data_IF_943339643586
#
_entry.id   IF_943339643586
#
_cell.length_a   1.000
_cell.length_b   1.000
_cell.length_c   1.000
_cell.angle_alpha   90.00
_cell.angle_beta   90.00
_cell.angle_gamma   90.00
#
_symmetry.space_group_name_H-M   'P 1'
#
loop_
_entity.id
_entity.type
_entity.pdbx_description
1 polymer ?
#
# COMPACT_ATOMS: atom_id res chain seq x y z
N UNK A 1 23.75 84.99 5.96
CA UNK A 1 23.18 83.81 4.86
C UNK A 1 24.93 83.45 4.31
N UNK A 2 25.20 82.27 4.45
CA UNK A 2 25.91 81.20 3.25
C UNK A 2 26.37 79.60 4.44
N UNK A 3 25.46 79.08 3.56
CA UNK A 3 25.43 77.28 3.23
C UNK A 3 26.27 76.26 3.94
N UNK A 4 25.40 75.69 5.29
CA UNK A 4 25.88 73.86 5.58
C UNK A 4 26.48 73.31 4.12
N UNK A 5 27.34 72.92 3.85
CA UNK A 5 27.81 71.65 3.46
C UNK A 5 28.50 70.54 3.98
N UNK A 6 27.93 69.36 3.65
CA UNK A 6 28.51 67.77 3.98
C UNK A 6 28.19 67.24 4.96
N UNK A 7 26.97 66.73 4.45
CA UNK A 7 26.60 65.35 5.17
C UNK A 7 26.81 64.50 4.22
N UNK A 8 28.62 63.84 3.84
CA UNK A 8 28.75 62.58 3.70
C UNK A 8 28.50 61.43 4.19
N UNK A 9 27.15 60.50 3.33
CA UNK A 9 26.47 59.23 3.15
C UNK A 9 27.45 58.66 3.19
N UNK A 10 28.14 57.79 4.92
CA UNK A 10 28.32 56.29 4.88
C UNK A 10 27.80 55.29 4.40
N UNK A 11 27.80 54.91 3.24
CA UNK A 11 27.30 53.64 2.43
C UNK A 11 27.44 52.38 3.52
N UNK A 12 26.09 51.83 3.42
CA UNK A 12 26.22 50.55 4.24
C UNK A 12 26.23 49.49 2.89
N UNK A 13 27.11 49.16 2.16
CA UNK A 13 26.67 47.89 1.23
C UNK A 13 26.18 46.81 1.79
N UNK A 14 24.89 46.34 2.05
CA UNK A 14 24.69 44.50 2.38
C UNK A 14 24.63 43.92 1.14
N UNK A 15 25.32 43.58 1.73
CA UNK A 15 25.85 42.31 0.42
C UNK A 15 24.82 40.70 0.76
N UNK A 16 23.80 40.90 0.15
CA UNK A 16 22.82 39.99 0.30
C UNK A 16 23.55 38.88 -0.99
N UNK A 17 23.92 37.70 -0.08
CA UNK A 17 24.29 36.48 -0.63
C UNK A 17 22.93 36.14 -1.07
N UNK A 18 22.20 36.08 -2.05
CA UNK A 18 21.29 35.02 -2.21
C UNK A 18 21.64 33.64 -2.24
N UNK A 19 21.88 32.92 -1.18
CA UNK A 19 21.89 31.26 -1.76
C UNK A 19 20.49 31.31 -2.06
N UNK A 20 20.71 30.93 -3.62
CA UNK A 20 20.05 30.08 -4.53
C UNK A 20 19.95 28.74 -4.42
N UNK A 21 19.27 28.14 -2.97
CA UNK A 21 19.30 26.90 -2.54
C UNK A 21 18.23 25.83 -4.29
N UNK A 22 18.99 25.80 -5.16
CA UNK A 22 18.35 25.06 -6.14
C UNK A 22 17.92 23.44 -5.65
N UNK A 23 16.70 23.85 -5.31
CA UNK A 23 16.14 22.59 -5.13
C UNK A 23 16.32 21.86 -6.41
N UNK A 24 16.82 20.81 -5.89
CA UNK A 24 17.18 19.61 -6.96
C UNK A 24 15.48 18.93 -7.05
N UNK A 25 14.56 19.27 -8.21
CA UNK A 25 13.18 18.30 -8.14
C UNK A 25 14.20 17.06 -8.69
N UNK A 26 13.38 15.95 -8.18
CA UNK A 26 13.65 14.86 -8.66
C UNK A 26 13.31 14.86 -10.24
N UNK A 27 14.13 14.30 -10.89
CA UNK A 27 14.01 13.94 -12.66
C UNK A 27 12.36 12.82 -12.54
N UNK A 28 11.96 12.56 -13.29
CA UNK A 28 10.69 11.80 -13.26
C UNK A 28 11.37 10.64 -14.68
N UNK A 29 11.65 9.63 -14.90
CA UNK A 29 12.60 8.38 -15.79
C UNK A 29 11.36 7.17 -16.31
N UNK A 30 10.85 7.11 -17.03
CA UNK A 30 9.96 5.89 -17.63
C UNK A 30 10.41 4.92 -18.43
N UNK A 31 9.52 3.52 -17.89
CA UNK A 31 10.45 2.69 -18.56
C UNK A 31 10.32 2.29 -20.01
N UNK A 32 11.51 1.84 -20.43
CA UNK A 32 12.29 1.72 -21.95
C UNK A 32 10.65 0.94 -22.99
N UNK A 33 10.23 1.21 -24.14
CA UNK A 33 9.07 1.38 -25.15
C UNK A 33 9.49 -0.47 -25.40
N UNK A 34 10.42 -0.89 -25.60
CA UNK A 34 11.11 -2.10 -26.51
C UNK A 34 10.11 -3.50 -25.57
N UNK A 35 10.45 -3.73 -24.27
CA UNK A 35 9.75 -5.01 -23.40
C UNK A 35 10.36 -4.34 -22.22
N UNK A 36 9.36 -5.06 -21.07
CA UNK A 36 9.77 -4.46 -19.76
C UNK A 36 11.59 -4.82 -19.20
N UNK A 37 11.53 -4.53 -17.98
CA UNK A 37 13.42 -4.38 -17.52
C UNK A 37 12.79 -6.27 -16.88
N UNK A 38 14.41 -6.58 -16.35
CA UNK A 38 14.43 -7.95 -15.61
C UNK A 38 15.56 -7.36 -14.40
N UNK A 39 15.85 -5.83 -14.24
CA UNK A 39 16.03 -5.35 -12.79
C UNK A 39 15.94 -3.94 -12.81
N UNK A 40 14.91 -3.72 -11.80
CA UNK A 40 14.52 -2.28 -11.42
C UNK A 40 15.64 -1.36 -11.19
N UNK A 41 16.96 -1.62 -11.41
CA UNK A 41 18.40 -0.99 -11.14
C UNK A 41 19.09 -0.83 -11.70
N UNK A 42 18.80 -0.62 -13.13
CA UNK A 42 19.27 -0.63 -14.67
C UNK A 42 19.21 0.81 -15.13
N UNK A 43 19.66 1.96 -14.61
CA UNK A 43 19.81 3.28 -14.91
C UNK A 43 19.76 3.14 -16.57
N UNK A 44 19.83 2.89 -17.33
CA UNK A 44 19.70 2.68 -18.70
C UNK A 44 18.40 2.40 -19.42
N UNK A 45 17.51 1.40 -18.18
CA UNK A 45 15.94 0.83 -18.79
C UNK A 45 14.96 1.65 -18.31
N UNK A 46 15.58 2.91 -18.38
CA UNK A 46 14.83 4.34 -17.78
C UNK A 46 14.88 5.47 -18.67
N UNK A 47 13.61 6.17 -19.07
CA UNK A 47 14.08 7.19 -19.89
C UNK A 47 13.43 8.35 -19.79
N UNK A 48 13.40 9.54 -20.21
CA UNK A 48 13.27 10.65 -19.65
C UNK A 48 11.96 11.02 -20.45
N UNK A 49 11.25 10.46 -21.45
CA UNK A 49 9.34 10.35 -21.41
C UNK A 49 8.72 9.53 -21.42
N UNK A 50 7.72 9.99 -21.27
CA UNK A 50 6.90 8.74 -20.82
C UNK A 50 6.31 8.19 -21.57
N UNK A 51 6.44 7.77 -23.33
CA UNK A 51 6.59 6.77 -23.85
C UNK A 51 7.36 5.71 -23.22
N UNK A 52 8.40 6.05 -23.08
CA UNK A 52 9.59 5.24 -22.77
C UNK A 52 10.67 5.77 -23.41
N UNK A 53 10.38 6.79 -23.94
CA UNK A 53 11.77 7.31 -25.21
C UNK A 53 12.28 8.29 -24.38
N UNK A 54 13.36 8.96 -25.19
CA UNK A 54 14.67 9.86 -24.47
C UNK A 54 15.60 9.73 -24.03
N UNK A 55 16.47 10.50 -23.03
CA UNK A 55 17.79 10.19 -22.93
C UNK A 55 17.38 9.34 -21.68
N UNK A 56 18.44 8.19 -21.37
CA UNK A 56 18.84 7.06 -20.56
C UNK A 56 18.60 8.16 -19.14
N UNK A 57 18.52 7.17 -18.05
CA UNK A 57 19.06 7.70 -16.50
C UNK A 57 20.53 7.20 -16.75
N UNK A 58 20.80 8.07 -15.89
CA UNK A 58 23.04 8.01 -15.84
C UNK A 58 22.86 7.49 -14.50
N UNK A 59 21.96 7.56 -13.45
CA UNK A 59 21.69 7.18 -11.97
C UNK A 59 20.20 7.08 -11.60
N UNK A 60 20.13 6.21 -10.88
CA UNK A 60 18.88 5.82 -9.83
C UNK A 60 18.79 6.64 -8.50
N UNK A 61 19.79 6.99 -8.24
CA UNK A 61 19.65 7.91 -6.70
C UNK A 61 19.17 9.20 -6.82
N UNK A 62 18.25 9.99 -6.10
CA UNK A 62 17.86 11.28 -6.67
C UNK A 62 16.62 11.52 -7.39
N UNK A 63 16.35 10.39 -8.32
CA UNK A 63 15.00 10.26 -9.22
C UNK A 63 13.64 9.20 -8.86
N UNK A 64 12.46 10.13 -9.72
CA UNK A 64 11.68 9.02 -9.99
C UNK A 64 11.29 8.18 -10.72
N UNK A 65 10.79 6.99 -10.65
CA UNK A 65 10.66 6.20 -11.95
C UNK A 65 9.04 5.32 -11.98
N UNK A 66 8.45 5.46 -13.42
CA UNK A 66 7.48 4.80 -13.80
C UNK A 66 7.04 3.67 -14.38
N UNK A 67 7.27 2.74 -14.02
CA UNK A 67 6.74 1.84 -15.04
C UNK A 67 5.49 1.95 -16.40
N UNK A 68 4.76 3.01 -16.43
CA UNK A 68 3.93 2.76 -16.66
C UNK A 68 3.23 1.77 -18.24
N UNK A 69 2.06 1.30 -17.19
CA UNK A 69 1.76 -0.17 -18.05
C UNK A 69 2.83 -1.18 -18.61
N UNK A 70 4.02 -1.14 -18.30
CA UNK A 70 4.96 -2.38 -18.67
C UNK A 70 5.11 -3.19 -17.40
N UNK A 71 5.86 -4.15 -17.53
CA UNK A 71 7.05 -5.03 -16.57
C UNK A 71 7.91 -4.46 -15.77
N UNK A 72 8.54 -4.28 -14.59
CA UNK A 72 10.26 -3.96 -14.14
C UNK A 72 9.70 -5.82 -13.32
N UNK A 73 10.93 -5.92 -13.35
CA UNK A 73 11.39 -7.38 -12.27
C UNK A 73 12.82 -6.37 -11.25
N UNK A 74 12.51 -7.38 -10.10
CA UNK A 74 13.83 -7.52 -9.42
C UNK A 74 14.25 -7.78 -9.47
N UNK A 75 16.09 -7.91 -9.19
CA UNK A 75 17.12 -8.88 -9.34
C UNK A 75 16.97 -10.29 -8.50
N UNK A 76 17.49 -11.22 -8.40
CA UNK A 76 17.41 -12.58 -7.32
C UNK A 76 18.02 -12.05 -6.12
N UNK A 77 17.71 -12.10 -5.03
CA UNK A 77 17.91 -12.33 -3.58
C UNK A 77 17.39 -10.83 -3.49
N UNK A 78 18.19 -10.81 -2.06
CA UNK A 78 17.95 -9.35 -1.25
C UNK A 78 18.42 -7.99 -2.28
N UNK A 79 17.42 -7.86 -2.57
CA UNK A 79 17.90 -5.99 -3.31
C UNK A 79 17.05 -4.86 -3.04
N UNK A 80 17.57 -3.50 -2.96
CA UNK A 80 17.04 -2.32 -2.67
C UNK A 80 16.76 -1.86 -3.93
N UNK A 81 15.53 -1.07 -4.18
CA UNK A 81 15.45 -0.21 -5.02
C UNK A 81 16.10 1.17 -4.92
N UNK A 82 16.94 1.57 -5.88
CA UNK A 82 17.97 3.05 -5.23
C UNK A 82 17.01 4.32 -6.24
N UNK A 83 15.88 4.24 -6.58
CA UNK A 83 14.90 5.46 -7.13
C UNK A 83 14.61 6.13 -5.70
N UNK A 84 14.07 7.60 -5.93
CA UNK A 84 12.92 7.76 -4.49
C UNK A 84 12.03 6.89 -4.35
N UNK A 85 11.28 7.29 -6.13
CA UNK A 85 10.20 6.69 -6.01
C UNK A 85 9.65 5.44 -6.99
N UNK A 86 8.86 4.49 -6.78
CA UNK A 86 8.55 3.75 -8.14
C UNK A 86 7.22 3.35 -8.12
N UNK A 87 6.30 3.84 -9.04
CA UNK A 87 5.21 3.99 -9.71
C UNK A 87 4.78 3.08 -10.84
N UNK A 88 3.65 2.33 -10.47
CA UNK A 88 3.26 1.58 -11.26
C UNK A 88 2.68 1.86 -12.21
N UNK A 89 1.65 2.76 -12.17
CA UNK A 89 0.91 3.63 -13.21
C UNK A 89 0.40 2.28 -14.31
N UNK A 90 -0.18 1.58 -13.91
CA UNK A 90 -1.10 0.21 -14.69
C UNK A 90 0.17 -0.74 -15.18
N UNK A 91 1.29 -0.60 -14.71
CA UNK A 91 2.28 -1.56 -14.90
C UNK A 91 2.36 -2.77 -14.00
N UNK A 92 3.27 -3.68 -13.71
CA UNK A 92 3.87 -4.33 -12.85
C UNK A 92 5.00 -4.64 -12.42
N UNK A 93 5.09 -5.27 -10.90
CA UNK A 93 6.28 -5.32 -10.44
C UNK A 93 6.45 -6.84 -10.39
N UNK A 94 7.83 -7.77 -10.86
CA UNK A 94 7.80 -8.92 -10.89
C UNK A 94 8.72 -9.09 -9.81
N UNK A 95 8.45 -9.78 -8.62
CA UNK A 95 9.54 -10.04 -7.59
C UNK A 95 10.44 -11.36 -7.72
N UNK A 96 11.15 -11.25 -8.41
CA UNK A 96 12.28 -12.30 -8.94
C UNK A 96 13.04 -13.18 -7.62
N UNK A 97 13.30 -14.40 -8.19
CA UNK A 97 13.21 -15.41 -7.08
C UNK A 97 13.77 -14.76 -5.97
N UNK A 98 13.11 -15.10 -4.40
CA UNK A 98 14.02 -15.04 -2.96
C UNK A 98 14.42 -13.92 -2.32
N UNK A 99 14.64 -13.72 -1.03
CA UNK A 99 15.02 -13.05 -0.29
C UNK A 99 14.05 -11.52 -0.44
N UNK A 100 14.45 -10.49 0.21
CA UNK A 100 14.04 -9.28 0.56
C UNK A 100 14.16 -8.12 -0.70
N UNK A 101 12.67 -8.07 -1.21
CA UNK A 101 12.92 -6.42 -2.00
C UNK A 101 12.18 -5.43 -1.29
N UNK A 102 13.91 -4.41 -1.46
CA UNK A 102 13.32 -2.81 -0.27
C UNK A 102 12.40 -1.81 -1.42
N UNK A 103 11.46 -1.11 -1.25
CA UNK A 103 11.65 -0.04 -1.97
C UNK A 103 11.16 1.01 -1.13
N UNK A 104 12.23 2.14 -0.72
CA UNK A 104 11.54 3.68 0.01
C UNK A 104 10.13 3.90 -0.14
N UNK A 105 9.72 4.17 -1.44
CA UNK A 105 8.46 4.92 -1.67
C UNK A 105 7.68 3.59 -2.87
N UNK A 106 6.65 3.45 -2.60
CA UNK A 106 6.22 3.04 -3.97
C UNK A 106 4.31 3.63 -3.93
N UNK A 107 4.30 4.03 -5.01
CA UNK A 107 2.62 4.09 -5.31
C UNK A 107 1.94 3.66 -6.55
N UNK A 108 1.40 2.90 -6.17
CA UNK A 108 0.10 2.24 -6.98
C UNK A 108 -0.96 3.50 -8.07
N UNK A 109 -0.97 3.41 -9.33
CA UNK A 109 -1.67 4.34 -9.87
C UNK A 109 -2.07 3.31 -10.90
N UNK A 110 -3.54 3.57 -11.18
CA UNK A 110 -4.03 2.33 -11.83
C UNK A 110 -4.29 0.89 -11.67
N UNK A 111 -4.88 0.34 -12.74
CA UNK A 111 -4.68 -1.10 -11.78
C UNK A 111 -3.50 -1.94 -12.44
N UNK A 112 -2.41 -1.67 -11.34
CA UNK A 112 -1.20 -2.57 -11.42
C UNK A 112 -1.16 -3.63 -10.64
N UNK A 113 0.21 -4.60 -11.03
CA UNK A 113 0.47 -5.97 -10.45
C UNK A 113 1.92 -5.68 -9.78
N UNK A 114 1.84 -7.12 -8.91
CA UNK A 114 2.76 -7.33 -7.75
C UNK A 114 2.63 -8.69 -7.57
N UNK A 115 3.73 -9.46 -8.48
CA UNK A 115 3.35 -10.60 -8.19
C UNK A 115 5.06 -11.37 -7.86
N UNK A 116 5.50 -12.56 -8.02
CA UNK A 116 6.22 -13.38 -7.91
C UNK A 116 6.31 -14.61 -8.63
N UNK A 117 6.88 -15.27 -8.38
CA UNK A 117 7.74 -16.52 -9.33
C UNK A 117 8.12 -17.77 -8.08
N UNK A 118 8.74 -17.42 -7.01
CA UNK A 118 8.81 -18.14 -5.89
C UNK A 118 8.39 -18.15 -4.53
N UNK A 119 8.23 -18.89 -3.50
CA UNK A 119 7.56 -18.75 -2.11
C UNK A 119 8.99 -18.29 -1.45
N UNK A 120 8.79 -17.49 -0.72
CA UNK A 120 9.51 -16.50 0.60
C UNK A 120 9.81 -15.71 0.00
N UNK A 121 9.53 -15.06 -1.30
CA UNK A 121 9.66 -14.07 -1.32
C UNK A 121 9.19 -12.41 -0.46
N UNK A 122 9.98 -12.07 -0.04
CA UNK A 122 9.20 -11.27 0.91
C UNK A 122 9.62 -9.38 -0.26
N UNK A 123 8.79 -8.63 0.17
CA UNK A 123 8.42 -6.94 -0.86
C UNK A 123 8.46 -6.35 0.79
N UNK A 124 9.41 -5.39 0.94
CA UNK A 124 9.19 -4.50 2.26
C UNK A 124 9.21 -3.30 1.36
N UNK A 125 8.03 -2.00 1.56
CA UNK A 125 7.95 -0.57 1.21
C UNK A 125 8.06 0.05 2.56
N UNK A 126 8.79 0.51 2.16
CA UNK A 126 8.59 1.82 3.57
C UNK A 126 7.44 2.49 3.69
N UNK A 127 7.06 3.30 2.42
CA UNK A 127 5.80 4.06 2.17
C UNK A 127 4.74 3.51 1.19
N UNK A 128 3.84 3.07 1.05
CA UNK A 128 3.01 2.53 0.10
C UNK A 128 1.95 3.44 -0.05
N UNK A 129 1.64 4.04 -1.78
CA UNK A 129 0.34 4.59 -1.58
C UNK A 129 -0.56 4.28 -2.59
N UNK A 130 -1.24 3.75 -2.70
CA UNK A 130 -2.64 3.24 -3.69
C UNK A 130 -3.62 4.15 -3.38
N UNK A 131 -3.58 4.86 -4.99
CA UNK A 131 -4.07 6.04 -5.96
C UNK A 131 -5.19 5.43 -5.69
N UNK A 132 -6.12 6.68 -5.88
CA UNK A 132 -7.70 6.47 -5.97
C UNK A 132 -8.03 6.05 -7.25
N UNK A 133 -9.11 5.11 -7.13
CA UNK A 133 -9.40 4.70 -8.29
C UNK A 133 -8.41 3.54 -9.09
N UNK A 134 -6.97 2.67 -8.14
CA UNK A 134 -6.36 2.29 -8.94
C UNK A 134 -7.29 0.80 -7.93
N UNK A 135 -6.33 0.03 -8.52
CA UNK A 135 -6.30 -1.55 -7.95
C UNK A 135 -5.10 -2.34 -8.18
N UNK A 136 -4.36 -2.32 -7.25
CA UNK A 136 -2.85 -3.53 -6.95
C UNK A 136 -3.56 -4.83 -6.76
N UNK A 137 -3.37 -5.49 -7.71
CA UNK A 137 -3.33 -6.92 -7.42
C UNK A 137 -2.28 -7.54 -6.62
N UNK A 138 -2.13 -8.18 -6.13
CA UNK A 138 -1.10 -9.13 -5.71
C UNK A 138 -1.14 -10.71 -6.11
N UNK A 139 -0.40 -11.15 -6.74
CA UNK A 139 -0.48 -12.68 -7.31
C UNK A 139 0.49 -13.58 -7.35
N UNK A 140 0.50 -14.43 -7.54
CA UNK A 140 1.23 -15.70 -7.65
C UNK A 140 1.19 -15.77 -9.26
N UNK A 141 2.10 -16.05 -9.77
CA UNK A 141 2.34 -16.51 -11.16
C UNK A 141 2.84 -17.91 -11.35
N UNK A 142 3.71 -18.31 -10.10
CA UNK A 142 3.59 -19.76 -10.32
C UNK A 142 2.97 -20.65 -11.18
N UNK A 143 3.94 -21.10 -12.18
CA UNK A 143 3.50 -23.14 -12.66
C UNK A 143 3.60 -23.70 -11.78
N UNK A 144 4.12 -23.55 -10.62
CA UNK A 144 4.90 -24.67 -9.41
C UNK A 144 3.86 -25.45 -9.03
N UNK A 145 3.96 -26.88 -8.89
CA UNK A 145 2.67 -28.17 -8.63
C UNK A 145 3.18 -28.06 -7.24
N UNK A 146 1.79 -28.09 -6.21
CA UNK A 146 1.77 -28.88 -5.28
C UNK A 146 2.21 -28.80 -3.70
N UNK A 147 3.14 -27.39 -3.97
CA UNK A 147 3.81 -26.26 -2.84
C UNK A 147 2.78 -25.44 -2.32
N UNK A 148 2.70 -25.44 -0.56
CA UNK A 148 2.24 -23.87 -0.41
C UNK A 148 3.28 -23.13 -0.44
N UNK A 149 2.73 -21.82 -0.90
CA UNK A 149 3.37 -20.82 -1.11
C UNK A 149 2.88 -19.59 -0.12
N UNK A 150 4.20 -19.10 0.78
CA UNK A 150 3.93 -17.53 1.51
C UNK A 150 4.71 -16.41 0.50
N UNK A 151 3.94 -15.67 0.65
CA UNK A 151 3.95 -14.06 0.23
C UNK A 151 3.91 -13.06 0.82
N UNK A 152 5.25 -12.71 1.92
CA UNK A 152 5.16 -11.36 2.44
C UNK A 152 5.25 -10.09 1.97
N UNK A 153 3.95 -9.27 2.76
CA UNK A 153 3.98 -8.10 2.03
C UNK A 153 4.59 -7.39 3.17
N UNK A 154 5.44 -6.10 3.12
CA UNK A 154 5.48 -5.69 4.56
C UNK A 154 5.00 -4.07 4.09
N UNK A 155 4.63 -3.26 4.78
CA UNK A 155 4.11 -1.76 4.72
C UNK A 155 4.86 -0.89 5.90
N UNK A 156 5.75 0.07 6.17
CA UNK A 156 5.82 0.57 6.79
C UNK A 156 4.57 1.80 7.21
N UNK A 157 4.33 2.49 6.13
CA UNK A 157 3.07 3.25 5.99
C UNK A 157 1.88 2.74 4.47
N UNK A 158 0.86 2.28 4.64
CA UNK A 158 -0.23 1.86 3.88
C UNK A 158 -1.09 3.50 3.63
N UNK A 159 -1.11 4.06 2.57
CA UNK A 159 -2.28 5.71 2.21
C UNK A 159 -3.06 5.08 1.08
N UNK A 160 -3.92 5.99 1.28
CA UNK A 160 -4.78 6.19 -0.22
C UNK A 160 -6.11 5.23 -0.16
N UNK A 161 -6.84 5.59 -1.47
CA UNK A 161 -8.10 4.68 -1.46
C UNK A 161 -8.25 3.78 -2.30
N UNK A 162 -7.25 3.41 -3.50
CA UNK A 162 -7.10 2.35 -4.44
C UNK A 162 -7.57 1.01 -3.25
N UNK A 163 -7.87 0.04 -4.21
CA UNK A 163 -8.05 -1.13 -3.80
C UNK A 163 -7.28 -2.07 -3.44
N UNK A 164 -6.48 -3.29 -2.93
CA UNK A 164 -5.68 -4.30 -2.96
C UNK A 164 -6.51 -5.50 -3.40
N UNK A 165 -6.47 -6.28 -4.80
CA UNK A 165 -7.02 -7.50 -4.55
C UNK A 165 -5.69 -8.32 -4.46
N UNK A 166 -6.29 -10.06 -3.74
CA UNK A 166 -5.58 -10.83 -3.78
C UNK A 166 -5.60 -12.35 -4.48
N UNK A 167 -5.02 -12.86 -5.42
CA UNK A 167 -5.65 -13.09 -6.53
C UNK A 167 -4.51 -14.69 -6.59
N UNK A 168 -5.03 -15.57 -7.43
CA UNK A 168 -4.32 -17.46 -7.78
C UNK A 168 -4.80 -17.01 -9.11
N UNK A 169 -3.76 -16.91 -10.04
CA UNK A 169 -4.12 -17.22 -11.44
C UNK A 169 -4.21 -18.50 -12.28
N UNK A 170 -3.78 -19.55 -11.53
CA UNK A 170 -3.43 -20.44 -12.42
C UNK A 170 -4.85 -21.51 -12.20
N UNK A 171 -5.64 -21.87 -12.58
CA UNK A 171 -6.48 -22.91 -12.56
C UNK A 171 -5.76 -24.45 -12.56
N UNK A 172 -4.63 -24.57 -13.30
CA UNK A 172 -4.00 -25.74 -13.75
C UNK A 172 -3.79 -26.50 -12.34
N UNK A 173 -3.82 -25.97 -11.67
CA UNK A 173 -2.93 -26.84 -10.43
C UNK A 173 -3.54 -27.33 -9.30
N UNK A 174 -4.26 -28.42 -8.95
CA UNK A 174 -5.27 -28.32 -7.77
C UNK A 174 -4.95 -28.36 -6.19
N UNK A 175 -3.69 -28.39 -5.85
CA UNK A 175 -3.09 -28.66 -5.25
C UNK A 175 -2.01 -27.86 -3.54
N UNK A 176 -1.95 -27.10 -3.74
CA UNK A 176 -1.26 -25.51 -2.65
C UNK A 176 -1.98 -24.42 -2.57
N UNK A 177 -2.00 -24.53 -0.88
CA UNK A 177 -2.34 -23.58 -0.75
C UNK A 177 -1.78 -22.00 -0.87
N UNK A 178 -2.51 -20.90 -0.87
CA UNK A 178 -1.47 -19.72 -0.84
C UNK A 178 -1.57 -18.58 0.03
N UNK A 179 -0.81 -18.00 0.98
CA UNK A 179 -0.76 -17.57 1.87
C UNK A 179 -0.24 -15.83 1.29
N UNK A 180 -1.03 -15.25 1.73
CA UNK A 180 -0.73 -13.57 1.87
C UNK A 180 -0.18 -13.49 3.19
N UNK A 181 0.68 -13.45 3.29
CA UNK A 181 1.45 -12.26 4.67
C UNK A 181 1.57 -11.18 4.81
N UNK A 182 0.67 -10.32 4.89
CA UNK A 182 0.57 -8.41 5.38
C UNK A 182 1.23 -8.26 6.74
N UNK A 183 1.72 -7.40 6.55
CA UNK A 183 2.46 -6.48 7.84
C UNK A 183 2.78 -4.98 7.36
N UNK A 184 1.49 -4.37 8.30
CA UNK A 184 1.64 -3.37 8.20
C UNK A 184 1.57 -2.10 9.86
N UNK A 185 2.71 -1.38 9.45
CA UNK A 185 2.93 -0.94 11.07
C UNK A 185 1.78 0.29 11.01
N UNK A 186 1.64 1.35 10.21
CA UNK A 186 0.51 2.47 9.76
C UNK A 186 -0.28 2.21 8.97
N UNK A 187 -1.60 2.19 9.06
CA UNK A 187 -2.28 2.10 8.25
C UNK A 187 -3.74 2.44 8.02
N UNK A 188 -4.03 3.78 9.47
CA UNK A 188 -5.35 4.74 9.29
C UNK A 188 -5.57 5.23 8.37
N UNK A 189 -4.69 5.75 7.10
CA UNK A 189 -4.62 6.59 6.09
C UNK A 189 -5.22 5.83 4.63
N UNK A 190 -4.60 4.21 4.97
CA UNK A 190 -5.50 3.42 3.86
C UNK A 190 -7.27 3.63 3.96
N UNK A 191 -8.01 4.07 2.99
CA UNK A 191 -9.51 4.08 2.81
C UNK A 191 -9.91 3.07 1.89
N UNK A 192 -8.63 2.18 1.12
CA UNK A 192 -9.47 1.28 0.25
C UNK A 192 -9.87 0.01 0.78
N UNK A 193 -10.47 -1.26 -0.24
CA UNK A 193 -10.59 -2.19 0.07
C UNK A 193 -9.66 -3.27 -0.43
N UNK A 194 -9.53 -4.29 0.74
CA UNK A 194 -8.88 -5.44 0.67
C UNK A 194 -9.38 -6.44 0.39
N UNK A 195 -9.72 -7.06 -0.79
CA UNK A 195 -10.12 -7.89 -1.67
C UNK A 195 -9.42 -9.18 -1.72
N UNK A 196 -10.38 -10.25 -1.87
CA UNK A 196 -9.93 -11.76 -3.02
C UNK A 196 -10.38 -12.40 -3.10
N UNK A 197 -10.46 -12.91 -4.57
CA UNK A 197 -11.13 -14.01 -5.03
C UNK A 197 -10.21 -15.11 -5.83
N UNK A 198 -10.69 -15.89 -6.02
CA UNK A 198 -9.69 -17.16 -6.44
C UNK A 198 -11.24 -18.33 -6.74
N UNK A 199 -10.38 -18.79 -7.76
CA UNK A 199 -10.61 -20.12 -7.70
C UNK A 199 -10.17 -21.62 -6.97
N UNK A 200 -8.97 -21.21 -6.27
CA UNK A 200 -8.62 -21.84 -5.33
C UNK A 200 -8.26 -20.93 -3.81
N UNK A 201 -7.70 -22.14 -2.62
CA UNK A 201 -7.89 -21.44 -1.45
C UNK A 201 -6.75 -20.59 -0.86
N UNK A 202 -6.94 -19.26 -1.06
CA UNK A 202 -6.52 -18.01 -1.60
C UNK A 202 -6.27 -17.45 0.44
N UNK A 203 -5.30 -17.38 1.32
CA UNK A 203 -5.16 -17.35 2.38
C UNK A 203 -4.63 -15.43 2.94
N UNK A 204 -5.13 -15.26 3.31
CA UNK A 204 -5.13 -13.35 4.46
C UNK A 204 -3.96 -14.11 5.53
N UNK A 205 -2.85 -13.77 6.01
CA UNK A 205 -2.43 -13.75 7.03
C UNK A 205 -2.13 -12.24 7.68
N UNK A 206 -2.20 -11.87 8.79
CA UNK A 206 -1.41 -10.74 9.90
C UNK A 206 -0.28 -11.46 10.28
N UNK A 207 0.52 -10.50 9.63
CA UNK A 207 1.83 -10.60 10.36
C UNK A 207 2.05 -9.77 12.16
N UNK A 208 1.07 -9.02 11.97
CA UNK A 208 1.24 -8.25 13.42
C UNK A 208 -0.58 -7.66 13.75
N UNK A 209 -0.92 -7.28 15.16
CA UNK A 209 -1.55 -6.46 14.95
C UNK A 209 -1.76 -5.25 14.39
N UNK A 210 -3.04 -4.81 13.59
CA UNK A 210 -3.23 -3.71 12.87
C UNK A 210 -4.01 -3.12 12.98
N UNK A 211 -4.57 -2.05 12.32
CA UNK A 211 -5.49 -1.00 12.17
C UNK A 211 -5.51 -0.62 10.88
N UNK A 212 -6.41 -0.27 9.70
CA UNK A 212 -6.57 -0.33 8.30
C UNK A 212 -7.56 0.86 8.33
N UNK A 213 -7.95 2.09 7.72
CA UNK A 213 -8.54 2.59 7.45
C UNK A 213 -9.72 2.35 6.40
N UNK A 214 -9.26 1.36 5.73
CA UNK A 214 -10.07 0.52 4.78
C UNK A 214 -11.12 -0.72 5.27
N UNK A 215 -11.61 -1.39 4.20
CA UNK A 215 -12.59 -2.04 4.11
C UNK A 215 -11.68 -3.56 4.18
N UNK A 216 -12.55 -4.59 4.48
CA UNK A 216 -12.08 -5.78 4.76
C UNK A 216 -13.33 -6.63 3.59
N UNK A 217 -13.23 -7.64 2.26
CA UNK A 217 -14.40 -7.96 1.51
C UNK A 217 -13.58 -9.11 1.49
N UNK A 218 -14.26 -10.45 2.19
CA UNK A 218 -14.01 -11.72 1.68
C UNK A 218 -15.81 -12.31 1.57
N UNK A 219 -15.45 -12.85 -0.01
CA UNK A 219 -16.83 -12.79 -0.17
C UNK A 219 -17.28 -14.60 -1.10
N UNK A 220 -16.12 -15.26 -1.59
CA UNK A 220 -16.39 -16.45 -1.93
C UNK A 220 -15.58 -17.45 -0.92
N UNK A 221 -15.80 -18.95 -1.16
CA UNK A 221 -16.18 -19.78 -0.30
C UNK A 221 -14.81 -20.17 -0.46
N UNK A 222 -13.38 -19.55 -1.59
CA UNK A 222 -12.30 -19.77 -1.70
C UNK A 222 -11.10 -19.02 -0.76
N UNK A 223 -11.97 -17.62 -0.38
CA UNK A 223 -11.34 -16.57 0.60
C UNK A 223 -10.95 -17.39 1.59
N UNK A 224 -9.98 -17.40 2.56
CA UNK A 224 -9.45 -17.83 3.21
C UNK A 224 -8.76 -16.98 4.39
N UNK A 225 -9.10 -16.34 5.54
CA UNK A 225 -8.30 -15.85 6.89
C UNK A 225 -7.21 -16.50 8.06
N UNK A 226 -6.44 -16.47 8.46
CA UNK A 226 -5.98 -17.08 9.13
C UNK A 226 -5.91 -16.02 9.93
N UNK A 227 -6.88 -15.73 11.25
CA UNK A 227 -7.08 -14.36 12.42
C UNK A 227 -5.88 -14.99 13.40
N UNK A 228 -4.53 -14.71 13.30
CA UNK A 228 -4.13 -15.18 14.75
C UNK A 228 -3.42 -14.02 15.79
N UNK A 229 -4.15 -12.61 15.01
CA UNK A 229 -3.78 -11.01 15.45
C UNK A 229 -5.13 -10.26 15.47
N UNK A 230 -4.76 -9.24 16.24
CA UNK A 230 -5.99 -7.86 16.88
C UNK A 230 -6.07 -7.28 15.43
N UNK A 231 -7.20 -7.08 15.11
CA UNK A 231 -6.89 -6.53 13.95
C UNK A 231 -8.27 -5.56 13.62
N UNK A 232 -8.20 -4.16 12.84
CA UNK A 232 -9.23 -3.04 13.30
C UNK A 232 -9.35 -2.33 11.84
N UNK A 233 -10.57 -3.01 11.24
CA UNK A 233 -11.15 -2.10 9.88
C UNK A 233 -12.54 -1.37 10.03
N UNK A 234 -12.17 -0.49 9.05
CA UNK A 234 -13.55 0.76 9.01
C UNK A 234 -15.11 0.23 8.84
N UNK A 235 -14.73 -1.20 7.66
CA UNK A 235 -15.54 -1.95 7.37
C UNK A 235 -15.39 -3.47 7.35
N UNK A 236 -16.08 -4.41 7.09
CA UNK A 236 -15.58 -5.82 6.82
C UNK A 236 -16.88 -6.23 6.51
N UNK A 237 -16.94 -6.95 5.37
CA UNK A 237 -17.99 -8.34 4.75
C UNK A 237 -17.58 -9.30 4.57
N UNK A 238 -18.26 -10.00 5.25
CA UNK A 238 -18.31 -11.53 5.00
C UNK A 238 -18.96 -12.35 4.33
N UNK A 239 -18.89 -13.46 3.04
CA UNK A 239 -19.93 -13.87 3.04
C UNK A 239 -20.92 -13.06 2.24
N UNK A 240 -20.69 -11.93 1.58
CA UNK A 240 -21.49 -10.88 1.22
C UNK A 240 -22.36 -10.08 2.83
N UNK A 241 -22.26 -10.38 3.31
CA UNK A 241 -22.52 -10.15 5.03
C UNK A 241 -21.53 -8.94 5.56
N UNK A 242 -22.37 -7.72 5.58
CA UNK A 242 -21.65 -6.78 6.23
C UNK A 242 -21.74 -6.91 7.89
N UNK A 243 -20.50 -6.90 8.52
CA UNK A 243 -20.59 -7.04 10.30
C UNK A 243 -20.74 -5.68 10.79
N UNK A 244 -21.37 -5.66 12.17
CA UNK A 244 -21.86 -4.20 12.61
C UNK A 244 -21.03 -3.43 13.21
N UNK A 245 -21.04 -1.93 12.76
CA UNK A 245 -19.59 -1.17 13.32
C UNK A 245 -19.87 -1.02 14.82
N UNK A 246 -18.70 -0.70 15.32
CA UNK A 246 -18.75 -0.50 16.59
C UNK A 246 -18.36 -2.05 17.46
N UNK A 247 -18.65 -2.96 17.03
CA UNK A 247 -17.95 -4.54 17.73
C UNK A 247 -16.99 -5.45 17.60
N UNK A 248 -16.54 -5.73 18.40
CA UNK A 248 -14.86 -6.94 18.35
C UNK A 248 -15.72 -8.04 18.21
N UNK A 249 -15.30 -8.63 16.96
CA UNK A 249 -15.70 -10.09 16.78
C UNK A 249 -14.77 -11.12 17.18
N UNK A 250 -14.50 -12.36 18.23
CA UNK A 250 -13.30 -13.04 18.22
C UNK A 250 -13.15 -13.98 17.31
N UNK A 251 -12.20 -14.13 17.26
CA UNK A 251 -11.72 -15.98 16.08
C UNK A 251 -13.18 -16.56 16.40
N UNK A 252 -13.27 -16.95 17.66
CA UNK A 252 -14.53 -17.91 17.89
C UNK A 252 -15.57 -17.64 17.46
N UNK A 253 -15.72 -16.14 17.63
CA UNK A 253 -17.26 -15.89 17.37
C UNK A 253 -17.33 -15.92 15.42
N UNK A 254 -16.45 -15.45 14.87
CA UNK A 254 -16.67 -15.52 13.40
C UNK A 254 -16.34 -16.94 12.61
N UNK A 255 -15.34 -17.77 13.12
CA UNK A 255 -15.62 -18.76 13.02
C UNK A 255 -16.63 -19.70 12.86
N UNK A 256 -17.26 -19.39 14.09
CA UNK A 256 -18.58 -20.29 14.24
C UNK A 256 -19.85 -19.94 12.89
N UNK A 257 -19.67 -18.64 12.91
CA UNK A 257 -20.83 -18.02 11.66
C UNK A 257 -20.17 -18.03 10.52
N UNK A 258 -19.09 -18.36 10.31
CA UNK A 258 -18.19 -18.25 8.70
C UNK A 258 -17.16 -19.17 8.31
N UNK A 259 -17.43 -20.38 9.15
CA UNK A 259 -16.18 -21.35 9.19
C UNK A 259 -15.29 -21.47 7.80
N UNK A 260 -16.45 -21.19 6.82
CA UNK A 260 -15.91 -21.53 5.19
C UNK A 260 -14.74 -20.44 4.88
N UNK A 261 -14.46 -19.18 5.61
CA UNK A 261 -14.07 -18.22 5.17
C UNK A 261 -12.55 -18.58 6.62
N UNK A 262 -12.57 -18.91 7.26
CA UNK A 262 -11.30 -19.01 8.44
C UNK A 262 -10.60 -20.34 8.62
N UNK A 263 -9.57 -20.10 8.84
CA UNK A 263 -8.50 -21.25 9.28
C UNK A 263 -8.66 -21.40 10.19
N UNK A 264 -8.74 -23.14 10.46
CA UNK A 264 -8.76 -23.30 11.90
C UNK A 264 -7.48 -23.13 12.79
N UNK A 265 -7.99 -23.02 14.27
CA UNK A 265 -6.58 -22.35 15.16
C UNK A 265 -6.19 -21.08 15.56
N UNK A 266 -6.87 -20.06 14.89
CA UNK A 266 -7.05 -18.76 15.35
C UNK A 266 -7.45 -18.42 16.86
N UNK A 267 -6.47 -17.43 17.07
CA UNK A 267 -6.79 -16.44 18.90
C UNK A 267 -6.79 -14.91 18.04
N UNK A 268 -6.94 -14.41 17.21
CA UNK A 268 -7.42 -13.17 17.15
C UNK A 268 -8.89 -13.07 17.09
N UNK A 269 -9.45 -11.24 17.00
CA UNK A 269 -9.75 -10.68 16.45
C UNK A 269 -9.91 -9.71 15.74
N UNK A 270 -11.74 -9.22 15.33
CA UNK A 270 -11.70 -8.20 14.33
C UNK A 270 -12.90 -7.08 14.75
N UNK A 271 -12.01 -6.25 15.02
CA UNK A 271 -12.60 -4.69 15.09
C UNK A 271 -13.49 -3.91 13.96
N UNK A 272 -14.28 -3.98 14.01
CA UNK A 272 -15.38 -2.90 13.16
C UNK A 272 -15.18 -1.42 13.57
N UNK A 273 -14.15 -0.76 13.11
CA UNK A 273 -14.86 0.86 13.60
C UNK A 273 -15.84 1.60 13.91
N UNK A 274 -16.88 2.56 14.03
CA UNK A 274 -18.02 3.00 14.34
C UNK A 274 -17.67 4.40 13.06
N UNK A 275 -18.88 4.55 12.42
CA UNK A 275 -18.44 5.78 11.61
C UNK A 275 -18.37 6.75 12.65
N UNK A 276 -17.41 8.27 11.92
CA UNK A 276 -17.14 9.00 12.77
C UNK A 276 -18.26 9.79 13.42
N UNK A 277 -19.76 9.68 12.18
CA UNK A 277 -20.81 10.01 12.54
C UNK A 277 -21.49 9.67 13.37
N UNK A 278 -21.93 8.66 13.77
CA UNK A 278 -22.49 7.64 14.82
C UNK A 278 -21.77 8.50 16.38
N UNK A 279 -20.17 8.43 16.65
CA UNK A 279 -19.94 9.14 18.05
C UNK A 279 -20.28 10.91 17.85
N UNK A 280 -20.69 11.17 16.78
CA UNK A 280 -21.31 12.81 16.50
C UNK A 280 -22.74 12.50 17.15
N UNK A 281 -23.50 11.84 16.63
CA UNK A 281 -25.03 11.63 16.90
C UNK A 281 -25.03 11.43 18.50
N UNK A 282 -24.23 10.42 19.30
CA UNK A 282 -24.15 10.08 20.46
C UNK A 282 -23.81 11.19 21.47
N UNK A 283 -22.88 12.05 20.91
CA UNK A 283 -22.71 13.38 21.77
C UNK A 283 -23.52 14.08 21.63
N UNK A 284 -24.19 14.78 20.67
CA UNK A 284 -24.54 15.55 20.39
C UNK A 284 -26.30 15.36 21.24
N UNK A 285 -26.76 13.95 21.11
CA UNK A 285 -28.06 13.32 21.64
C UNK A 285 -27.89 13.39 23.35
N UNK A 286 -26.25 13.40 24.45
CA UNK A 286 -26.42 13.47 25.10
C UNK A 286 -26.51 15.05 26.12
N UNK A 287 -26.03 15.75 25.07
CA UNK A 287 -25.80 17.25 24.99
C UNK A 287 -27.38 18.15 25.55
N UNK A 288 -28.26 17.37 24.67
CA UNK A 288 -29.81 17.55 24.25
C UNK A 288 -30.74 17.26 25.47
N UNK A 289 -30.20 16.49 26.76
CA UNK A 289 -30.52 15.79 27.28
C UNK A 289 -30.29 16.64 28.97
N UNK A 290 -29.03 17.23 28.88
CA UNK A 290 -28.18 17.81 29.83
C UNK A 290 -28.99 19.18 29.74
N UNK A 291 -29.53 19.87 28.33
CA UNK A 291 -29.96 20.96 28.27
C UNK A 291 -31.62 21.17 28.78
N UNK A 292 -32.15 19.45 28.58
CA UNK A 292 -33.57 19.41 28.65
C UNK A 292 -33.76 19.42 30.37
N UNK A 293 -32.76 18.91 31.41
CA UNK A 293 -32.72 18.94 32.62
C UNK A 293 -32.31 20.33 33.30
N UNK A 294 -31.18 21.51 32.83
CA UNK A 294 -31.19 22.44 33.37
C UNK A 294 -32.35 23.07 33.63
N UNK A 295 -33.28 22.93 32.33
CA UNK A 295 -34.88 24.31 32.21
C UNK A 295 -35.65 23.36 33.34
N UNK A 296 -35.44 22.48 34.08
CA UNK A 296 -36.56 21.76 34.85
C UNK A 296 -36.07 22.24 36.67
N UNK A 297 -35.00 22.95 36.73
CA UNK A 297 -34.71 23.23 37.66
C UNK A 297 -34.20 24.83 37.99
#
# INVERSE_FOLDING_TARGET
>A
MCSLSNVSKFLFAVAVVAVCAASSHADTYYLKTGAGSTNWNIPSDWNSMPDGSGTNATVMTGNDFVVAGKTVGTSSGDTTFGGNSLTLSGGNLNLRNGGTKTVSTMISSGNSQIYGNTSGTTLSVTNFTNSTGATTNLYDNTGTTGSAMVWNYTFGTLSGSGNFALSSLNDVNPGGSRTFLLTVTTGTAFTGNITWSGTKVVSLQFGNNLSLGGGLVANDATSRITLDKDVTFASVTLNGTSLTPGITYSFATLNAAYDTIFNDGGSGSITVVPEPATLSMLALGGLGILIRNRRKA
#
